data_IF_675928005072
#
_entry.id   IF_675928005072
#
_cell.length_a   1.000
_cell.length_b   1.000
_cell.length_c   1.000
_cell.angle_alpha   90.00
_cell.angle_beta   90.00
_cell.angle_gamma   90.00
#
_symmetry.space_group_name_H-M   'P 1'
#
loop_
_entity.id
_entity.type
_entity.pdbx_description
1 polymer ?
#
# COMPACT_ATOMS: atom_id res chain seq x y z
N UNK A 1 16.80 -1.78 16.74
CA UNK A 1 15.32 -2.24 16.53
C UNK A 1 14.67 -0.71 16.05
N UNK A 2 15.12 -0.73 14.84
CA UNK A 2 14.33 0.52 13.72
C UNK A 2 13.50 -0.51 12.72
N UNK A 3 12.74 -1.51 12.97
CA UNK A 3 11.83 -1.83 11.69
C UNK A 3 10.59 -1.18 12.24
N UNK A 4 10.88 0.11 11.51
CA UNK A 4 9.39 0.90 10.72
C UNK A 4 9.19 0.19 9.75
N UNK A 5 8.07 -0.90 10.01
CA UNK A 5 7.33 -1.63 9.33
C UNK A 5 6.74 -0.83 8.26
N UNK A 6 7.29 -1.22 7.43
CA UNK A 6 6.04 -0.75 5.97
C UNK A 6 5.21 -1.63 6.23
N UNK A 7 4.32 -1.48 7.33
CA UNK A 7 2.66 -1.73 7.37
C UNK A 7 1.88 -0.60 6.54
N UNK A 8 1.99 -0.78 5.72
CA UNK A 8 0.95 0.19 4.47
C UNK A 8 0.05 0.12 5.00
N UNK A 9 -1.00 -1.42 5.47
CA UNK A 9 -2.47 -1.49 5.34
C UNK A 9 -2.97 -2.89 6.61
N UNK A 10 -2.24 -3.37 7.50
CA UNK A 10 -2.27 -4.54 8.05
C UNK A 10 -2.56 -3.92 9.35
N UNK A 11 -3.01 -3.16 9.68
CA UNK A 11 -3.99 -2.55 11.10
C UNK A 11 -5.64 -2.63 10.64
N UNK A 12 -6.29 -3.56 10.02
CA UNK A 12 -7.56 -3.25 10.10
C UNK A 12 -8.27 -4.09 11.16
N UNK A 13 -7.21 -4.76 12.34
CA UNK A 13 -7.51 -5.38 13.32
C UNK A 13 -6.87 -5.45 14.67
N UNK A 14 -6.61 -4.50 15.05
CA UNK A 14 -6.24 -4.09 16.56
C UNK A 14 -7.54 -3.09 17.30
N UNK A 15 -8.23 -2.49 16.51
CA UNK A 15 -9.57 -2.07 16.72
C UNK A 15 -10.90 -3.14 17.03
N UNK A 16 -11.33 -3.13 18.45
CA UNK A 16 -12.42 -4.06 18.36
C UNK A 16 -13.55 -3.61 17.42
N UNK A 17 -13.95 -4.73 17.01
CA UNK A 17 -15.16 -4.28 15.93
C UNK A 17 -16.53 -3.93 16.84
N UNK A 18 -16.73 -2.31 16.31
CA UNK A 18 -17.72 -2.34 16.86
C UNK A 18 -18.41 -2.36 15.88
N UNK A 19 -19.82 -3.09 15.58
CA UNK A 19 -21.09 -3.02 15.17
C UNK A 19 -20.94 -1.70 14.18
N UNK A 20 -21.19 -1.52 12.26
CA UNK A 20 -21.79 -0.53 11.74
C UNK A 20 -22.54 0.32 12.08
N UNK A 21 -23.74 -0.37 13.02
CA UNK A 21 -24.60 0.63 13.61
C UNK A 21 -24.10 1.12 15.01
N UNK A 22 -23.21 0.56 15.42
CA UNK A 22 -22.41 1.78 16.54
C UNK A 22 -21.49 2.70 15.68
N UNK A 23 -20.97 2.41 14.94
CA UNK A 23 -20.08 3.63 14.32
C UNK A 23 -21.01 4.70 13.52
N UNK A 24 -21.73 4.53 13.30
CA UNK A 24 -23.17 5.31 12.47
C UNK A 24 -23.46 6.23 13.38
N UNK A 25 -23.94 5.96 15.13
CA UNK A 25 -24.02 6.11 15.98
C UNK A 25 -23.03 7.29 16.76
N UNK A 26 -21.69 6.96 16.26
CA UNK A 26 -20.71 7.48 16.59
C UNK A 26 -20.25 8.78 15.83
N UNK A 27 -20.39 8.04 14.96
CA UNK A 27 -20.35 9.18 13.34
C UNK A 27 -20.64 10.75 13.64
N UNK A 28 -21.10 11.06 14.43
CA UNK A 28 -22.25 12.05 14.78
C UNK A 28 -21.98 12.84 16.13
N UNK A 29 -21.43 12.05 17.23
CA UNK A 29 -21.17 12.12 18.41
C UNK A 29 -20.12 13.31 18.85
N UNK A 30 -20.62 14.68 19.31
CA UNK A 30 -19.86 16.07 19.90
C UNK A 30 -18.53 15.16 20.99
N UNK A 31 -18.85 14.51 22.03
CA UNK A 31 -17.50 13.98 22.32
C UNK A 31 -17.63 12.65 22.12
N UNK A 32 -16.30 12.26 21.70
CA UNK A 32 -15.40 10.94 21.45
C UNK A 32 -13.72 10.98 22.40
N UNK A 33 -13.54 9.57 22.91
CA UNK A 33 -11.87 9.88 23.38
C UNK A 33 -11.25 9.65 21.84
N UNK A 34 -9.77 9.94 22.25
CA UNK A 34 -8.73 9.91 21.04
C UNK A 34 -9.09 8.75 20.28
N UNK A 35 -8.84 7.50 21.23
CA UNK A 35 -9.16 6.07 20.48
C UNK A 35 -10.85 5.85 19.82
N UNK A 36 -11.89 6.69 20.43
CA UNK A 36 -12.74 6.55 19.11
C UNK A 36 -12.65 7.10 18.20
N UNK A 37 -12.04 8.34 18.27
CA UNK A 37 -12.37 9.52 17.29
C UNK A 37 -11.40 8.90 16.03
N UNK A 38 -9.81 8.21 16.33
CA UNK A 38 -9.44 7.66 15.16
C UNK A 38 -10.13 6.25 14.80
N UNK A 39 -11.29 5.38 15.45
CA UNK A 39 -11.45 4.67 15.29
C UNK A 39 -12.82 4.53 14.35
N UNK A 40 -13.58 6.16 14.30
CA UNK A 40 -14.50 6.65 13.59
C UNK A 40 -13.77 7.01 12.29
N UNK A 41 -12.80 7.74 12.31
CA UNK A 41 -11.81 8.47 10.92
C UNK A 41 -11.47 7.29 10.17
N UNK A 42 -10.59 6.51 11.13
CA UNK A 42 -10.30 4.95 10.33
C UNK A 42 -11.42 4.50 9.57
N UNK A 43 -12.61 4.34 9.69
CA UNK A 43 -13.83 4.00 8.78
C UNK A 43 -14.14 4.74 7.50
N UNK A 44 -14.49 5.74 8.48
CA UNK A 44 -15.28 6.99 7.99
C UNK A 44 -14.49 7.68 6.40
N UNK A 45 -13.00 7.53 6.39
CA UNK A 45 -12.35 8.18 5.86
C UNK A 45 -12.80 7.92 4.06
N UNK A 46 -12.85 6.96 3.95
CA UNK A 46 -13.56 6.28 2.80
C UNK A 46 -14.87 7.04 1.87
N UNK A 47 -15.42 7.75 3.13
CA UNK A 47 -16.44 8.29 2.89
C UNK A 47 -16.28 9.24 2.21
N UNK A 48 -17.13 9.62 1.09
CA UNK A 48 -17.32 10.56 0.56
C UNK A 48 -16.77 11.84 0.64
N UNK A 49 -17.82 12.49 1.58
CA UNK A 49 -17.94 13.74 2.06
C UNK A 49 -18.15 13.50 3.51
N UNK A 50 -17.35 12.83 4.34
CA UNK A 50 -17.21 13.14 5.66
C UNK A 50 -16.80 14.07 6.04
N UNK A 51 -17.59 15.55 6.08
CA UNK A 51 -17.05 17.06 6.69
C UNK A 51 -16.28 16.75 8.18
N UNK A 52 -16.51 16.02 8.94
CA UNK A 52 -15.71 15.78 9.80
C UNK A 52 -14.09 15.73 10.15
N UNK A 53 -13.26 14.74 9.02
CA UNK A 53 -12.49 14.50 8.94
C UNK A 53 -11.48 15.21 9.75
N UNK A 54 -11.29 17.13 9.38
CA UNK A 54 -10.08 17.15 9.63
C UNK A 54 -10.50 17.90 11.35
N UNK A 55 -11.70 17.55 11.56
CA UNK A 55 -11.66 17.88 13.38
C UNK A 55 -11.25 16.54 14.24
N UNK A 56 -11.90 15.60 13.36
CA UNK A 56 -11.04 14.00 14.26
C UNK A 56 -9.87 13.39 13.96
N UNK A 57 -9.29 14.53 12.45
CA UNK A 57 -8.09 14.43 12.94
C UNK A 57 -6.79 15.08 13.95
N UNK A 58 -7.50 16.37 14.14
CA UNK A 58 -6.95 17.19 15.47
C UNK A 58 -7.57 16.83 16.32
N UNK A 59 -8.41 16.02 16.87
CA UNK A 59 -8.36 15.60 18.01
C UNK A 59 -7.98 14.49 18.56
N UNK A 60 -7.27 13.40 17.48
CA UNK A 60 -6.58 12.28 17.37
C UNK A 60 -5.52 13.00 17.90
N UNK A 61 -4.72 13.49 17.11
CA UNK A 61 -3.74 14.33 17.19
C UNK A 61 -3.29 15.07 18.24
N UNK A 62 -4.18 15.62 18.90
CA UNK A 62 -4.49 16.17 20.49
C UNK A 62 -4.25 15.30 21.25
N UNK A 63 -5.12 14.13 21.12
CA UNK A 63 -4.69 13.04 22.36
C UNK A 63 -3.62 12.33 22.24
N UNK A 64 -2.92 12.27 21.05
CA UNK A 64 -1.75 11.78 20.52
C UNK A 64 -0.47 12.33 21.47
N UNK A 65 -0.56 13.37 21.51
CA UNK A 65 0.25 14.53 21.51
C UNK A 65 0.46 14.76 23.41
N UNK A 66 -0.80 14.23 24.24
CA UNK A 66 -1.24 14.22 25.60
C UNK A 66 -0.74 12.96 26.04
N UNK A 67 -0.22 12.06 25.37
CA UNK A 67 0.22 10.95 25.64
C UNK A 67 1.59 10.86 26.38
N UNK A 68 2.24 10.67 27.60
CA UNK A 68 3.69 10.16 27.74
C UNK A 68 4.30 9.54 27.66
N UNK A 69 4.05 8.70 26.39
CA UNK A 69 4.58 7.86 25.28
C UNK A 69 3.59 8.07 23.80
N UNK A 70 4.12 8.71 23.07
CA UNK A 70 3.77 8.94 21.60
C UNK A 70 3.77 7.43 21.28
N UNK A 71 2.66 6.66 20.65
CA UNK A 71 2.72 5.76 19.69
C UNK A 71 2.87 5.98 18.31
N UNK A 72 3.60 6.48 18.25
CA UNK A 72 4.61 6.75 16.61
C UNK A 72 3.60 6.29 15.40
N UNK A 73 3.95 5.05 15.80
CA UNK A 73 3.18 3.97 14.43
C UNK A 73 1.76 4.59 14.34
N UNK A 74 1.01 4.85 14.85
CA UNK A 74 -0.38 5.29 15.02
C UNK A 74 -0.28 6.75 14.54
N UNK A 75 0.11 7.78 14.92
CA UNK A 75 0.69 8.85 14.02
C UNK A 75 0.62 9.12 12.79
N UNK A 76 1.86 8.21 12.40
CA UNK A 76 1.87 7.86 11.20
C UNK A 76 1.31 7.55 10.21
N UNK A 77 0.48 6.70 11.06
CA UNK A 77 -1.16 5.80 9.76
C UNK A 77 -2.40 6.80 9.70
N UNK A 78 -2.30 7.87 10.79
CA UNK A 78 -3.53 9.15 11.12
C UNK A 78 -3.44 10.16 9.87
N UNK A 79 -1.78 10.42 9.60
CA UNK A 79 -1.07 11.46 8.86
C UNK A 79 -1.70 10.98 7.47
N UNK A 80 -0.84 9.32 7.39
CA UNK A 80 -1.15 8.74 5.83
C UNK A 80 -2.50 8.75 5.55
N UNK A 81 -3.30 8.48 6.36
CA UNK A 81 -5.17 8.03 5.70
C UNK A 81 -5.54 9.91 5.85
N UNK A 82 -5.23 10.66 6.27
CA UNK A 82 -5.68 12.16 6.04
C UNK A 82 -5.62 12.39 4.83
N UNK A 83 -3.83 12.21 4.29
CA UNK A 83 -3.16 12.75 3.40
C UNK A 83 -4.44 11.86 2.40
N UNK A 84 -4.20 10.58 2.11
CA UNK A 84 -5.20 9.91 1.17
C UNK A 84 -6.37 10.42 0.80
N UNK A 85 -7.06 10.84 2.03
CA UNK A 85 -8.52 11.02 1.65
C UNK A 85 -8.52 12.24 1.26
N UNK A 86 -7.06 13.54 1.33
CA UNK A 86 -7.37 14.83 0.75
C UNK A 86 -7.29 14.29 -0.86
N UNK A 87 -6.03 13.64 -1.53
CA UNK A 87 -5.85 13.25 -2.71
C UNK A 87 -7.10 12.36 -3.56
N UNK A 88 -7.99 11.57 -3.09
CA UNK A 88 -8.55 10.22 -3.17
C UNK A 88 -9.77 11.60 -3.74
N UNK A 89 -10.10 12.38 -2.63
CA UNK A 89 -11.45 13.26 -2.83
C UNK A 89 -10.92 14.86 -3.44
N UNK A 90 -9.61 15.05 -4.10
CA UNK A 90 -8.99 15.95 -5.03
C UNK A 90 -9.05 17.46 -4.04
N UNK A 91 -8.73 17.27 -2.74
CA UNK A 91 -8.56 18.43 -2.14
C UNK A 91 -7.53 19.16 -1.65
N UNK A 92 -6.69 19.39 -2.62
CA UNK A 92 -5.52 19.46 -2.78
C UNK A 92 -4.93 20.71 -2.12
N UNK A 93 -5.20 21.61 -1.97
CA UNK A 93 -4.93 22.91 -1.21
C UNK A 93 -5.00 22.39 -0.15
N UNK A 94 -6.10 21.50 0.88
CA UNK A 94 -5.85 20.98 2.35
C UNK A 94 -4.54 19.55 2.35
N UNK A 95 -4.44 19.35 1.41
CA UNK A 95 -2.92 18.26 0.74
C UNK A 95 -1.86 18.66 1.31
N UNK A 96 -1.66 19.98 0.51
CA UNK A 96 -0.46 20.86 0.67
C UNK A 96 -0.46 21.81 1.95
N UNK A 97 -1.30 22.49 2.45
CA UNK A 97 -1.18 22.73 3.98
C UNK A 97 -1.03 21.79 5.05
N UNK A 98 -1.65 20.40 4.84
CA UNK A 98 -0.84 19.45 5.89
C UNK A 98 0.34 19.21 5.31
N UNK A 99 0.99 18.85 4.03
CA UNK A 99 2.07 18.35 4.13
C UNK A 99 2.97 19.91 4.35
N UNK A 100 2.41 21.05 4.38
CA UNK A 100 3.55 22.04 5.40
C UNK A 100 3.54 21.61 6.65
N UNK A 101 2.23 21.76 7.45
CA UNK A 101 2.73 21.29 8.41
C UNK A 101 3.61 20.17 8.97
N UNK A 102 3.27 18.81 8.26
CA UNK A 102 4.14 18.27 8.26
C UNK A 102 5.70 18.80 8.38
N UNK A 103 6.42 19.16 7.33
CA UNK A 103 7.49 20.09 6.85
C UNK A 103 8.28 20.34 8.30
N UNK A 104 6.65 21.35 8.33
CA UNK A 104 7.41 22.60 10.21
C UNK A 104 7.67 22.09 11.44
N UNK A 105 7.89 20.06 11.19
CA UNK A 105 7.82 19.19 12.65
C UNK A 105 9.00 18.67 11.83
N UNK A 106 9.34 19.15 11.19
CA UNK A 106 11.31 18.34 10.76
C UNK A 106 12.19 18.17 11.61
N UNK A 107 12.22 18.67 12.94
CA UNK A 107 13.36 18.12 13.76
C UNK A 107 13.88 16.60 14.08
N UNK A 108 12.43 15.85 13.55
CA UNK A 108 13.02 14.22 13.92
C UNK A 108 12.06 13.25 12.46
N UNK A 109 13.64 12.76 11.68
CA UNK A 109 13.32 12.24 10.69
C UNK A 109 12.54 11.14 10.49
N UNK A 110 11.67 10.63 11.71
CA UNK A 110 10.15 10.17 11.67
C UNK A 110 9.29 10.98 10.82
N UNK A 111 8.87 12.35 10.75
CA UNK A 111 8.30 12.79 9.71
C UNK A 111 9.06 13.06 8.28
N UNK A 112 9.39 12.65 8.23
CA UNK A 112 10.19 12.22 6.49
C UNK A 112 9.86 11.36 5.95
N UNK A 113 9.66 10.28 6.71
CA UNK A 113 8.72 9.12 6.10
C UNK A 113 7.61 9.18 5.62
N UNK A 114 6.46 9.86 6.58
CA UNK A 114 5.14 10.36 6.15
C UNK A 114 4.82 11.22 5.09
N UNK A 115 6.05 12.58 4.97
CA UNK A 115 6.18 13.00 4.16
C UNK A 115 6.32 12.39 2.75
N UNK A 116 7.38 11.37 2.22
CA UNK A 116 7.81 10.71 1.65
C UNK A 116 6.85 9.82 0.73
N UNK A 117 5.48 9.22 1.76
CA UNK A 117 4.18 8.14 1.55
C UNK A 117 3.64 9.15 0.68
N UNK A 118 3.33 11.02 1.67
CA UNK A 118 2.62 11.56 0.92
C UNK A 118 2.72 12.32 -0.39
N UNK A 119 3.91 12.38 -0.75
CA UNK A 119 4.47 12.96 -1.82
C UNK A 119 4.23 11.47 -3.13
N UNK A 120 4.33 10.09 -2.80
CA UNK A 120 3.81 9.05 -3.63
C UNK A 120 2.50 9.21 -3.45
N UNK A 121 1.98 8.94 -2.61
CA UNK A 121 0.55 9.39 -3.03
C UNK A 121 -0.32 10.02 -3.90
N UNK A 122 0.53 11.52 -3.94
CA UNK A 122 0.05 12.95 -4.76
C UNK A 122 0.67 12.25 -5.81
N UNK A 123 1.80 11.58 -6.46
CA UNK A 123 2.82 11.45 -7.34
C UNK A 123 1.50 10.53 -8.41
N UNK A 124 0.93 9.34 -7.93
CA UNK A 124 0.47 8.53 -8.33
C UNK A 124 -1.12 9.24 -9.31
N UNK A 125 -1.54 10.40 -8.58
CA UNK A 125 -2.42 11.63 -9.68
C UNK A 125 -1.88 12.04 -10.66
N UNK A 126 -0.72 12.32 -10.63
CA UNK A 126 0.22 13.18 -11.33
C UNK A 126 1.60 12.50 -11.92
N UNK A 127 1.39 11.85 -12.59
CA UNK A 127 2.43 11.49 -13.43
C UNK A 127 3.96 11.73 -13.96
N UNK A 128 4.24 13.27 -14.01
CA UNK A 128 4.64 14.28 -14.27
C UNK A 128 5.63 14.10 -12.64
N UNK A 129 5.22 13.67 -11.72
CA UNK A 129 5.36 13.80 -10.27
C UNK A 129 6.81 12.87 -10.67
N UNK A 130 6.62 11.74 -10.87
CA UNK A 130 7.46 10.28 -10.75
C UNK A 130 8.73 10.43 -10.54
N UNK A 131 9.44 11.76 -11.87
CA UNK A 131 11.00 12.08 -11.56
C UNK A 131 11.16 12.93 -10.47
N UNK A 132 10.22 13.82 -9.93
CA UNK A 132 10.97 14.46 -8.62
C UNK A 132 11.01 13.20 -7.08
N UNK A 133 10.12 11.93 -7.23
CA UNK A 133 10.05 11.30 -6.31
C UNK A 133 11.23 10.04 -6.58
N UNK A 134 12.03 9.91 -7.58
CA UNK A 134 12.60 9.31 -8.32
C UNK A 134 14.14 9.87 -7.42
N UNK A 135 14.48 11.22 -7.29
CA UNK A 135 15.47 11.97 -6.70
C UNK A 135 15.52 11.51 -5.33
N UNK A 136 14.14 11.87 -4.93
CA UNK A 136 13.94 11.55 -3.48
C UNK A 136 14.06 10.39 -2.81
N UNK A 137 13.59 9.34 -3.75
CA UNK A 137 14.14 7.78 -3.11
C UNK A 137 15.25 7.17 -2.99
N UNK A 138 15.78 7.80 -4.18
CA UNK A 138 17.45 7.51 -4.18
C UNK A 138 18.50 8.05 -3.28
N UNK A 139 17.74 8.94 -2.91
CA UNK A 139 18.36 10.02 -1.59
C UNK A 139 18.19 9.09 -0.12
N UNK A 140 16.98 9.23 -0.18
CA UNK A 140 16.92 8.35 0.72
C UNK A 140 17.57 7.34 1.35
N UNK A 141 17.46 5.94 0.19
CA UNK A 141 18.35 4.82 0.53
C UNK A 141 19.79 5.31 0.74
N UNK A 142 20.41 6.55 0.21
CA UNK A 142 21.68 6.89 0.30
C UNK A 142 22.07 7.39 1.53
N UNK A 143 20.91 8.13 2.43
CA UNK A 143 20.95 8.68 3.40
C UNK A 143 20.76 7.40 4.84
N UNK A 144 19.80 6.75 4.37
CA UNK A 144 18.89 5.88 5.26
C UNK A 144 18.72 4.14 5.05
N UNK A 145 19.99 3.99 4.55
CA UNK A 145 19.89 2.28 4.21
C UNK A 145 19.25 1.20 5.02
N UNK A 146 18.81 1.47 5.95
CA UNK A 146 18.24 0.33 6.73
C UNK A 146 16.95 0.90 6.86
N UNK A 147 16.47 2.14 6.74
CA UNK A 147 15.25 2.82 6.33
C UNK A 147 14.73 1.71 4.87
N UNK A 148 13.41 0.53 5.14
CA UNK A 148 12.72 -0.14 4.22
C UNK A 148 12.15 1.23 2.99
N UNK A 149 11.51 2.12 3.71
CA UNK A 149 10.46 3.05 3.35
C UNK A 149 11.09 3.31 1.81
N UNK A 150 11.93 3.74 1.40
CA UNK A 150 13.35 4.18 0.10
C UNK A 150 13.23 3.01 -0.89
N UNK A 151 13.55 1.74 -0.17
CA UNK A 151 12.89 0.39 -1.17
C UNK A 151 11.81 0.49 -1.93
N UNK A 152 10.42 0.54 -0.88
CA UNK A 152 9.53 0.47 -1.03
C UNK A 152 8.56 1.30 -2.35
N UNK A 153 8.88 2.80 -1.69
CA UNK A 153 9.12 3.61 -2.73
C UNK A 153 9.21 3.86 -3.77
N UNK A 154 10.90 3.61 -4.40
CA UNK A 154 11.76 3.36 -4.93
C UNK A 154 11.14 2.17 -5.95
N UNK A 155 11.07 1.29 -5.66
CA UNK A 155 10.13 -0.11 -6.29
C UNK A 155 8.50 0.22 -7.10
N UNK A 156 7.71 1.19 -6.39
CA UNK A 156 6.56 1.69 -6.87
C UNK A 156 6.83 2.36 -7.92
N UNK A 157 7.46 3.51 -7.93
CA UNK A 157 7.90 4.92 -8.96
C UNK A 157 8.49 3.82 -9.98
N UNK A 158 9.12 3.20 -10.01
CA UNK A 158 9.74 2.31 -10.61
C UNK A 158 9.48 1.37 -11.76
N UNK A 159 8.04 0.42 -10.70
CA UNK A 159 7.10 0.37 -11.85
C UNK A 159 6.18 0.97 -12.25
N UNK A 160 5.58 1.86 -11.76
CA UNK A 160 4.74 2.44 -12.55
C UNK A 160 5.11 3.37 -13.14
N UNK A 161 6.59 3.34 -14.04
CA UNK A 161 7.10 3.86 -15.23
C UNK A 161 7.20 2.65 -16.22
N UNK A 162 7.28 1.44 -15.59
CA UNK A 162 7.39 0.72 -16.27
C UNK A 162 8.89 0.06 -16.32
N UNK A 163 9.57 0.59 -15.42
CA UNK A 163 10.99 0.27 -14.92
C UNK A 163 11.25 -1.40 -14.64
N UNK A 164 10.67 -2.31 -14.84
CA UNK A 164 10.82 -3.55 -14.43
C UNK A 164 12.35 -3.76 -13.67
N UNK A 165 13.30 -3.71 -14.32
CA UNK A 165 14.37 -4.06 -13.86
C UNK A 165 15.04 -3.24 -13.06
N UNK A 166 14.89 -1.85 -13.43
CA UNK A 166 15.88 -1.47 -11.80
C UNK A 166 14.76 -1.33 -11.20
N UNK A 167 13.26 -1.62 -10.92
CA UNK A 167 12.57 -2.21 -9.38
C UNK A 167 13.26 -3.80 -8.57
N UNK A 168 13.70 -4.33 -9.27
CA UNK A 168 14.43 -5.87 -9.15
C UNK A 168 15.74 -4.99 -8.34
N UNK A 169 16.77 -3.76 -9.35
CA UNK A 169 17.98 -3.33 -8.53
C UNK A 169 17.59 -2.72 -7.50
N UNK A 170 16.51 -2.26 -7.32
CA UNK A 170 16.52 -1.55 -6.24
C UNK A 170 16.01 -2.37 -4.75
N UNK A 171 15.16 -3.62 -4.90
CA UNK A 171 14.67 -4.64 -4.53
C UNK A 171 16.04 -5.72 -3.78
N UNK A 172 17.08 -5.91 -4.62
CA UNK A 172 17.98 -6.53 -4.18
C UNK A 172 19.03 -5.68 -3.51
N UNK A 173 18.91 -4.44 -3.25
CA UNK A 173 19.63 -3.56 -2.14
C UNK A 173 19.01 -3.25 -0.84
N UNK A 174 17.53 -4.14 -0.60
CA UNK A 174 16.93 -3.89 0.61
C UNK A 174 17.44 -4.84 1.63
N UNK A 175 17.49 -3.72 2.93
CA UNK A 175 18.25 -4.66 4.05
C UNK A 175 17.41 -6.15 4.38
N UNK A 176 16.00 -5.77 3.69
CA UNK A 176 15.08 -6.81 3.97
C UNK A 176 14.27 -7.59 3.05
N UNK A 177 14.45 -8.63 2.17
CA UNK A 177 14.13 -8.70 1.14
C UNK A 177 12.62 -9.94 1.43
N UNK A 178 12.17 -10.02 2.65
CA UNK A 178 11.15 -11.30 2.60
C UNK A 178 10.27 -10.28 3.07
N UNK A 179 9.84 -9.06 3.39
CA UNK A 179 8.82 -8.01 3.44
C UNK A 179 7.60 -8.03 2.46
N UNK A 180 6.77 -8.34 2.94
CA UNK A 180 5.60 -8.29 1.77
C UNK A 180 5.30 -7.57 0.48
N UNK A 181 5.25 -6.06 1.21
CA UNK A 181 5.10 -5.58 0.35
C UNK A 181 6.23 -5.29 -0.71
N UNK A 182 7.32 -5.34 -0.57
CA UNK A 182 8.15 -5.63 -1.37
C UNK A 182 8.57 -6.72 -2.25
N UNK A 183 8.21 -8.09 -1.73
CA UNK A 183 8.22 -9.31 -2.55
C UNK A 183 7.01 -9.25 -3.65
N UNK A 184 6.08 -8.37 -3.16
CA UNK A 184 4.61 -8.09 -4.24
C UNK A 184 5.50 -7.40 -5.72
N UNK A 185 5.93 -6.05 -5.50
CA UNK A 185 7.05 -5.84 -6.57
C UNK A 185 7.73 -6.76 -7.45
N UNK A 186 8.43 -7.06 -6.26
CA UNK A 186 9.36 -8.14 -6.93
C UNK A 186 9.03 -9.45 -7.93
N UNK A 187 7.68 -9.90 -7.43
CA UNK A 187 7.50 -11.69 -7.99
C UNK A 187 6.85 -11.03 -9.55
N UNK A 188 6.21 -9.57 -9.30
CA UNK A 188 5.51 -9.11 -10.86
C UNK A 188 6.84 -8.59 -11.26
N UNK A 189 7.64 -8.21 -10.93
CA UNK A 189 8.31 -7.46 -11.94
C UNK A 189 9.19 -8.53 -12.61
N UNK A 190 9.82 -9.53 -11.97
CA UNK A 190 10.17 -10.83 -12.18
C UNK A 190 9.43 -11.43 -13.50
N UNK A 191 8.22 -11.61 -13.71
CA UNK A 191 7.35 -12.21 -14.53
C UNK A 191 7.01 -11.25 -15.92
N UNK A 192 7.23 -9.99 -14.97
CA UNK A 192 7.42 -9.00 -16.55
C UNK A 192 8.81 -8.92 -17.18
N UNK A 193 9.37 -9.13 -16.35
CA UNK A 193 10.71 -9.41 -16.98
C UNK A 193 11.28 -11.05 -17.75
N UNK A 194 10.58 -12.13 -17.57
CA UNK A 194 10.68 -12.70 -18.71
C UNK A 194 10.92 -14.06 -17.44
N UNK A 195 11.04 -13.73 -15.98
CA UNK A 195 12.19 -14.67 -15.07
C UNK A 195 10.45 -15.44 -14.27
N UNK A 196 10.11 -16.62 -14.94
CA UNK A 196 9.13 -17.07 -14.54
C UNK A 196 9.02 -17.89 -13.30
N UNK A 197 10.16 -18.93 -13.33
CA UNK A 197 11.12 -19.71 -11.91
C UNK A 197 11.18 -18.83 -10.81
N UNK A 198 11.59 -17.24 -11.34
CA UNK A 198 12.05 -17.13 -9.90
C UNK A 198 10.53 -16.25 -9.27
N UNK A 199 9.95 -15.37 -10.34
CA UNK A 199 8.43 -15.10 -10.00
C UNK A 199 7.28 -16.04 -9.39
N UNK A 200 7.57 -17.66 -9.37
CA UNK A 200 6.98 -18.82 -9.35
C UNK A 200 7.45 -18.84 -8.11
N UNK A 201 8.66 -18.65 -7.41
CA UNK A 201 9.44 -19.02 -6.10
C UNK A 201 8.38 -17.66 -5.02
N UNK A 202 8.85 -16.48 -5.95
CA UNK A 202 8.53 -14.98 -5.06
C UNK A 202 6.85 -15.35 -4.98
N UNK A 203 5.82 -16.04 -5.40
CA UNK A 203 4.13 -16.20 -5.11
C UNK A 203 4.65 -17.19 -3.56
N UNK A 204 5.32 -17.75 -3.99
CA UNK A 204 5.06 -19.36 -2.62
C UNK A 204 5.50 -18.02 -1.66
N UNK A 205 6.76 -17.73 -1.09
CA UNK A 205 7.28 -16.79 -0.23
C UNK A 205 6.41 -16.05 0.24
N UNK A 206 5.72 -14.83 -0.86
CA UNK A 206 4.65 -14.03 -0.25
C UNK A 206 3.37 -14.73 0.24
N UNK A 207 3.15 -15.99 -0.07
CA UNK A 207 1.92 -16.83 0.47
C UNK A 207 2.11 -16.59 2.08
N UNK A 208 3.78 -17.54 2.13
CA UNK A 208 4.02 -17.75 3.29
C UNK A 208 3.92 -16.82 4.23
N UNK A 209 4.58 -15.74 3.76
CA UNK A 209 4.97 -14.40 4.92
C UNK A 209 3.57 -13.55 5.29
N UNK A 210 2.30 -14.06 4.29
CA UNK A 210 1.03 -13.43 4.24
C UNK A 210 0.26 -14.75 4.80
N UNK A 211 0.78 -15.87 5.39
CA UNK A 211 -0.26 -16.60 5.67
C UNK A 211 -1.07 -16.85 7.02
N UNK A 212 -1.07 -15.69 8.20
CA UNK A 212 -1.69 -15.35 9.39
C UNK A 212 -2.66 -13.84 9.15
N UNK A 213 -2.13 -13.37 7.52
CA UNK A 213 -2.90 -12.13 7.63
C UNK A 213 -4.32 -12.27 7.07
N UNK A 214 -4.99 -11.63 7.66
CA UNK A 214 -7.04 -11.68 7.30
C UNK A 214 -7.20 -10.26 6.72
N UNK A 215 -7.78 -9.91 6.02
CA UNK A 215 -8.16 -10.95 4.72
C UNK A 215 -6.77 -11.03 4.53
N UNK A 216 -6.87 -12.70 3.76
CA UNK A 216 -5.72 -13.17 2.68
C UNK A 216 -6.22 -12.58 1.25
N UNK A 217 -5.07 -12.53 0.59
CA UNK A 217 -4.77 -11.86 -0.76
C UNK A 217 -4.55 -12.63 -1.43
N UNK A 218 -5.12 -12.42 -2.61
CA UNK A 218 -5.19 -13.48 -4.06
C UNK A 218 -4.42 -12.79 -4.63
N UNK A 219 -3.21 -11.94 -4.18
CA UNK A 219 -1.70 -11.89 -5.59
C UNK A 219 -1.05 -13.03 -5.55
N UNK A 220 -0.55 -13.89 -4.86
CA UNK A 220 0.24 -15.07 -4.47
C UNK A 220 -0.26 -15.91 -5.69
N UNK A 221 -1.30 -16.38 -5.67
CA UNK A 221 -2.17 -17.28 -6.77
C UNK A 221 -2.23 -16.46 -8.05
N UNK A 222 -2.50 -15.51 -8.08
CA UNK A 222 -2.64 -14.79 -9.76
C UNK A 222 -1.52 -14.96 -10.20
N UNK A 223 -0.31 -14.60 -9.70
CA UNK A 223 1.34 -14.49 -9.71
C UNK A 223 1.55 -15.94 -10.33
N UNK A 224 1.60 -17.01 -9.22
CA UNK A 224 1.38 -18.34 -9.28
C UNK A 224 1.28 -18.68 -10.99
N UNK A 225 -0.32 -18.74 -10.65
CA UNK A 225 -1.33 -18.78 -12.27
C UNK A 225 -0.52 -18.26 -13.67
N UNK A 226 -0.24 -17.19 -13.49
CA UNK A 226 0.39 -16.72 -14.72
C UNK A 226 1.70 -17.05 -14.86
N UNK A 227 2.60 -17.33 -13.82
CA UNK A 227 4.11 -18.22 -14.20
C UNK A 227 3.93 -19.82 -14.56
N UNK A 228 3.02 -20.11 -13.91
CA UNK A 228 2.81 -22.09 -14.56
C UNK A 228 2.23 -22.16 -15.93
N UNK A 229 1.44 -21.18 -16.21
CA UNK A 229 0.56 -20.49 -17.72
C UNK A 229 2.35 -20.43 -18.93
N UNK A 230 3.18 -19.19 -17.95
CA UNK A 230 4.21 -19.51 -19.16
C UNK A 230 4.99 -20.20 -19.31
N UNK A 231 5.26 -21.23 -18.18
CA UNK A 231 5.97 -22.39 -18.19
C UNK A 231 4.92 -23.53 -18.52
N UNK A 232 4.21 -23.54 -19.23
CA UNK A 232 3.31 -24.45 -20.01
C UNK A 232 2.44 -25.35 -19.36
N UNK A 233 1.89 -25.04 -18.02
CA UNK A 233 1.17 -25.99 -17.65
C UNK A 233 -0.29 -25.25 -17.21
N UNK A 234 -0.71 -25.00 -18.19
CA UNK A 234 -2.35 -24.17 -18.30
C UNK A 234 -3.25 -24.53 -17.17
N UNK A 235 -3.40 -26.25 -17.03
CA UNK A 235 -4.44 -26.70 -16.12
C UNK A 235 -4.28 -26.32 -14.77
N UNK A 236 -2.88 -26.38 -13.87
CA UNK A 236 -2.62 -26.18 -13.00
C UNK A 236 -2.72 -24.34 -12.78
N UNK A 237 -2.22 -23.50 -13.98
CA UNK A 237 -2.82 -22.05 -14.10
C UNK A 237 -3.98 -21.33 -13.79
N UNK A 238 -4.87 -22.74 -14.03
CA UNK A 238 -6.28 -22.60 -13.93
C UNK A 238 -6.62 -22.62 -13.19
N UNK A 239 -6.49 -23.75 -11.96
CA UNK A 239 -6.63 -24.48 -10.80
C UNK A 239 -6.52 -22.75 -9.72
N UNK A 240 -5.38 -22.43 -10.00
CA UNK A 240 -4.70 -21.57 -9.31
C UNK A 240 -5.43 -19.91 -9.41
N UNK A 241 -5.77 -19.43 -10.59
CA UNK A 241 -6.61 -18.36 -10.77
C UNK A 241 -8.15 -18.91 -10.21
N UNK A 242 -8.36 -19.58 -10.30
CA UNK A 242 -9.85 -20.23 -9.62
C UNK A 242 -9.60 -19.77 -7.75
N UNK A 243 -8.93 -20.19 -7.56
CA UNK A 243 -8.54 -20.63 -6.07
C UNK A 243 -8.56 -18.68 -5.79
N UNK A 244 -7.68 -17.87 -6.35
CA UNK A 244 -7.49 -16.52 -6.43
C UNK A 244 -8.61 -16.02 -6.54
N UNK A 245 -9.38 -16.30 -7.09
CA UNK A 245 -10.62 -15.61 -7.54
C UNK A 245 -11.78 -15.82 -6.36
N UNK A 246 -11.87 -16.48 -5.50
CA UNK A 246 -12.34 -16.81 -4.02
C UNK A 246 -11.86 -15.96 -3.35
N UNK A 247 -10.94 -15.48 -3.34
CA UNK A 247 -10.28 -14.22 -2.26
C UNK A 247 -10.70 -12.65 -2.77
N UNK A 248 -11.51 -11.98 -2.11
CA UNK A 248 -11.92 -10.83 -2.70
C UNK A 248 -11.11 -9.72 -2.36
N UNK A 249 -9.91 -9.79 -1.62
CA UNK A 249 -8.75 -9.28 -1.37
C UNK A 249 -7.52 -9.23 -2.33
N UNK A 250 -7.28 -7.86 -3.13
CA UNK A 250 -6.16 -7.58 -3.64
C UNK A 250 -5.56 -6.76 -3.35
N UNK A 251 -3.88 -6.32 -3.40
CA UNK A 251 -3.31 -5.71 -2.31
C UNK A 251 -3.49 -4.42 -3.15
N UNK A 252 -4.08 -3.13 -1.89
CA UNK A 252 -4.62 -2.08 -2.74
C UNK A 252 -3.46 -1.03 -3.55
N UNK A 253 -1.84 -1.44 -3.24
CA UNK A 253 -0.84 -0.56 -3.44
C UNK A 253 -0.46 -1.13 -4.88
N UNK A 254 -1.03 -2.15 -5.83
CA UNK A 254 -0.96 -1.75 -6.87
C UNK A 254 -2.32 -1.55 -7.63
N UNK A 255 -2.99 -0.66 -6.95
CA UNK A 255 -4.83 0.03 -7.39
C UNK A 255 -4.89 1.30 -6.74
N UNK A 256 -4.23 2.37 -6.51
CA UNK A 256 -4.77 3.36 -6.16
C UNK A 256 -5.78 3.76 -7.59
N UNK A 257 -7.23 4.12 -7.56
CA UNK A 257 -8.50 4.30 -8.36
C UNK A 257 -8.40 4.82 -9.82
N UNK A 258 -7.35 5.00 -10.36
CA UNK A 258 -6.85 5.74 -12.06
C UNK A 258 -6.28 4.30 -12.56
N UNK A 259 -5.55 2.86 -11.56
CA UNK A 259 -5.03 2.05 -11.63
C UNK A 259 -6.01 0.44 -11.49
N UNK A 260 -6.92 0.96 -10.71
CA UNK A 260 -7.60 0.30 -10.05
C UNK A 260 -8.24 -1.38 -11.08
N UNK A 261 -8.45 -0.97 -12.18
CA UNK A 261 -8.78 -2.21 -13.22
C UNK A 261 -8.06 -2.27 -14.01
N UNK A 262 -7.44 -1.38 -14.63
CA UNK A 262 -6.03 -1.73 -15.63
C UNK A 262 -5.29 -3.15 -15.05
N UNK A 263 -4.52 -2.96 -14.12
CA UNK A 263 -3.08 -4.52 -14.02
C UNK A 263 -4.09 -5.72 -13.59
N UNK A 264 -5.65 -5.70 -12.80
CA UNK A 264 -6.51 -6.68 -12.39
C UNK A 264 -7.03 -7.26 -14.25
N UNK A 265 -7.82 -6.26 -14.64
CA UNK A 265 -8.26 -6.48 -16.25
C UNK A 265 -7.12 -6.72 -16.98
N UNK A 266 -5.79 -6.62 -17.27
CA UNK A 266 -4.45 -6.69 -17.58
C UNK A 266 -4.60 -8.33 -17.45
N UNK A 267 -4.32 -8.88 -16.18
CA UNK A 267 -4.11 -10.17 -15.45
C UNK A 267 -4.95 -10.79 -15.77
N UNK A 268 -6.18 -10.42 -15.77
CA UNK A 268 -7.68 -10.99 -16.24
C UNK A 268 -7.68 -11.61 -18.02
N UNK A 269 -7.47 -10.47 -18.81
CA UNK A 269 -7.13 -10.67 -20.05
C UNK A 269 -6.37 -11.52 -20.65
N UNK A 270 -4.79 -11.35 -19.77
CA UNK A 270 -3.95 -12.30 -20.25
C UNK A 270 -4.34 -13.47 -19.50
N UNK A 271 -5.06 -14.17 -18.58
CA UNK A 271 -5.33 -15.58 -18.19
C UNK A 271 -6.22 -15.88 -19.03
N UNK A 272 -7.68 -15.15 -19.76
CA UNK A 272 -8.20 -15.28 -20.38
C UNK A 272 -7.59 -15.71 -21.53
N UNK A 273 -7.03 -15.08 -22.46
CA UNK A 273 -6.37 -15.49 -23.61
C UNK A 273 -6.12 -16.03 -23.65
N UNK A 274 -4.73 -16.57 -22.71
CA UNK A 274 -4.23 -17.75 -22.55
C UNK A 274 -4.87 -19.10 -22.33
N UNK A 275 -5.96 -18.88 -21.92
CA UNK A 275 -7.25 -20.07 -22.06
C UNK A 275 -8.03 -20.04 -23.07
N UNK A 276 -7.88 -19.26 -23.91
CA UNK A 276 -8.22 -19.14 -25.41
C UNK A 276 -7.59 -19.83 -26.22
N UNK A 277 -6.06 -19.96 -26.04
CA UNK A 277 -5.31 -20.54 -27.05
C UNK A 277 -5.27 -22.08 -26.62
N UNK A 278 -5.36 -22.50 -25.77
CA UNK A 278 -5.34 -23.83 -25.23
C UNK A 278 -6.33 -25.03 -25.83
N UNK A 279 -7.56 -23.78 -26.17
CA UNK A 279 -8.60 -24.56 -26.82
C UNK A 279 -8.82 -24.69 -27.96
N UNK A 280 -8.01 -24.63 -29.13
CA UNK A 280 -7.79 -24.92 -30.38
C UNK A 280 -6.67 -25.88 -30.23
#
# INVERSE_FOLDING_TARGET
>A
MNNLFIYFFVLFLSFGLFAEEQLTQKKYSPVMSGEEAEYVFMNAVRETKFERKEYLFNEILKYYYSLKEIPYKRICLVYNRLIWAYIEFEEYSKFENLKNEINLKLSDNKFKSILIDAEYFYSLQFKDKYKELQEKYKKLIKEEPKLLLGYGVGSIVEFYLGNYEEVLKVLDLAPNKTNPDLLLFKGYSLFRTGKYEDALTISQDYAKETSDMEPKSSFPYYLKSLCEYKLGKPEEAKKDYEEGKKLDYIDILLFSKKNDNQFKDEMEKEIVSLQQETSK
#
